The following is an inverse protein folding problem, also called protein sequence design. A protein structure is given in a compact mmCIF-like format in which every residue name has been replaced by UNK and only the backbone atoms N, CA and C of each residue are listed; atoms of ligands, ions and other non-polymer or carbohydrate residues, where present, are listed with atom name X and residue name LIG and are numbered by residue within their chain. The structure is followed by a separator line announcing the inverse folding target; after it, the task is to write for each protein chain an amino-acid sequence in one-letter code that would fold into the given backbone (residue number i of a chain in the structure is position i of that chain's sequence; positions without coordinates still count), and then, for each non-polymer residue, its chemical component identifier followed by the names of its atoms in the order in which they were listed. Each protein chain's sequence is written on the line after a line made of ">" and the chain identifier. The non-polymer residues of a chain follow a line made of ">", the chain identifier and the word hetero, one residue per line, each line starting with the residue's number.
data_IF_038651582900
#
_entry.id   IF_038651582900
#
_cell.length_a   1.000
_cell.length_b   1.000
_cell.length_c   1.000
_cell.angle_alpha   90.00
_cell.angle_beta   90.00
_cell.angle_gamma   90.00
#
_symmetry.space_group_name_H-M   'P 1'
#
loop_
_entity.id
_entity.type
_entity.pdbx_description
1 polymer ?
#
# COMPACT_ATOMS: atom_id res chain seq x y z
N UNK A 1 4.82 -17.35 12.37
CA UNK A 1 3.97 -17.66 11.57
C UNK A 1 3.68 -18.52 11.07
N UNK A 2 4.40 -19.72 10.17
CA UNK A 2 4.24 -20.57 9.69
C UNK A 2 3.40 -21.55 10.61
N UNK A 3 3.50 -21.65 12.04
CA UNK A 3 3.08 -23.23 12.97
C UNK A 3 1.84 -21.96 13.58
N UNK A 4 1.48 -20.72 12.94
CA UNK A 4 0.40 -20.44 13.30
C UNK A 4 -0.80 -20.22 11.74
N UNK A 5 -0.32 -20.79 10.46
CA UNK A 5 -1.39 -21.15 9.74
C UNK A 5 -1.05 -19.18 9.11
N UNK A 6 -0.28 -18.78 9.24
CA UNK A 6 0.08 -16.98 8.74
C UNK A 6 1.19 -17.21 7.85
N UNK A 7 1.29 -16.32 6.87
CA UNK A 7 1.90 -15.95 5.65
C UNK A 7 2.53 -14.89 6.15
N UNK A 8 3.81 -14.35 6.58
CA UNK A 8 4.65 -13.16 6.65
C UNK A 8 4.76 -12.10 5.05
N UNK A 9 4.15 -11.08 5.38
CA UNK A 9 4.30 -10.36 4.11
C UNK A 9 4.89 -9.27 4.51
N UNK A 10 5.98 -8.67 3.61
CA UNK A 10 6.61 -7.53 3.45
C UNK A 10 6.82 -6.35 2.44
N UNK A 11 7.10 -5.05 2.31
CA UNK A 11 6.21 -4.50 1.21
C UNK A 11 7.71 -4.35 0.40
N UNK A 12 7.38 -4.15 -0.96
CA UNK A 12 8.69 -3.48 -1.65
C UNK A 12 8.90 -2.10 -2.46
N UNK A 13 7.61 -1.29 -1.94
CA UNK A 13 7.46 -0.36 -2.00
C UNK A 13 7.24 0.47 -0.22
N UNK A 14 8.49 1.76 -0.27
CA UNK A 14 8.21 2.46 0.31
C UNK A 14 7.60 3.91 0.71
N UNK A 15 6.45 4.87 1.25
CA UNK A 15 6.53 6.37 1.30
C UNK A 15 7.16 7.17 2.14
N UNK A 16 7.41 6.08 3.54
CA UNK A 16 7.64 6.74 4.52
C UNK A 16 6.70 7.66 5.52
N UNK A 17 5.25 7.35 5.43
CA UNK A 17 4.43 8.47 5.54
C UNK A 17 3.98 8.29 7.05
N UNK A 18 4.59 7.33 7.99
CA UNK A 18 4.58 6.71 9.31
C UNK A 18 5.39 7.64 10.03
N UNK A 19 6.47 8.32 9.03
CA UNK A 19 7.71 9.64 9.93
C UNK A 19 6.82 10.73 10.58
N UNK A 20 7.04 11.46 11.67
CA UNK A 20 6.55 12.41 12.38
C UNK A 20 6.60 13.72 11.15
N UNK A 21 6.05 14.22 11.34
CA UNK A 21 5.56 15.57 9.93
C UNK A 21 5.79 14.99 8.51
N UNK A 22 5.35 14.00 7.85
CA UNK A 22 5.89 13.26 6.64
C UNK A 22 5.00 14.57 5.94
N UNK A 23 6.33 14.86 4.91
CA UNK A 23 5.43 15.79 3.70
C UNK A 23 4.76 14.55 2.43
N UNK A 24 3.27 14.81 2.35
CA UNK A 24 2.64 14.16 1.06
C UNK A 24 3.65 13.99 0.19
N UNK A 25 4.19 15.22 -0.61
CA UNK A 25 4.63 15.46 -1.54
C UNK A 25 5.87 14.52 -1.51
N UNK A 26 6.90 14.19 -0.58
CA UNK A 26 7.91 13.66 -0.52
C UNK A 26 7.37 12.15 -0.30
N UNK A 27 6.53 11.58 -0.26
CA UNK A 27 6.30 10.56 0.21
C UNK A 27 5.37 10.40 -0.99
N UNK A 28 4.67 11.13 -2.16
CA UNK A 28 4.19 10.51 -3.25
C UNK A 28 5.85 10.61 -4.41
N UNK A 29 6.34 11.06 -4.21
CA UNK A 29 7.25 11.09 -4.91
C UNK A 29 8.34 9.81 -4.71
N UNK A 30 8.59 9.28 -3.30
CA UNK A 30 9.21 7.98 -3.19
C UNK A 30 8.30 7.04 -3.72
N UNK A 31 7.37 6.78 -3.53
CA UNK A 31 6.11 6.02 -4.08
C UNK A 31 6.39 5.63 -5.65
N UNK A 32 6.42 6.80 -6.49
CA UNK A 32 6.19 6.96 -7.82
C UNK A 32 7.27 6.33 -8.43
N UNK A 33 8.89 6.73 -7.79
CA UNK A 33 10.10 6.38 -8.19
C UNK A 33 10.02 4.58 -8.10
N UNK A 34 9.70 4.16 -7.30
CA UNK A 34 9.81 3.03 -6.44
C UNK A 34 8.57 1.95 -6.91
N UNK A 35 7.24 2.42 -7.68
CA UNK A 35 6.33 1.56 -8.11
C UNK A 35 6.83 1.02 -9.59
N UNK A 36 6.46 -0.21 -9.28
CA UNK A 36 6.43 -1.74 -10.44
C UNK A 36 5.49 -2.51 -10.71
N UNK A 37 5.05 -3.34 -11.54
CA UNK A 37 4.26 -4.05 -11.32
C UNK A 37 3.95 -5.26 -9.77
N UNK A 38 3.34 -5.60 -9.21
CA UNK A 38 2.99 -6.32 -8.27
C UNK A 38 3.80 -5.43 -6.70
N UNK A 39 4.14 -4.34 -6.88
CA UNK A 39 4.68 -3.81 -5.75
C UNK A 39 3.91 -3.99 -4.73
N UNK A 40 3.87 -4.38 -3.71
CA UNK A 40 3.46 -3.83 -2.50
C UNK A 40 3.93 -2.50 -1.82
N UNK A 41 3.06 -1.59 -1.41
CA UNK A 41 3.27 -0.42 -0.99
C UNK A 41 2.53 -0.66 0.62
N UNK A 42 3.51 0.50 1.31
CA UNK A 42 3.56 0.39 2.69
C UNK A 42 2.77 1.61 3.05
N UNK A 43 1.95 2.27 3.14
CA UNK A 43 1.08 3.43 3.95
C UNK A 43 0.71 3.29 5.27
N UNK A 44 0.31 4.13 5.92
CA UNK A 44 -0.36 4.25 7.74
C UNK A 44 -1.25 4.52 7.65
N UNK A 45 -2.73 3.81 8.13
CA UNK A 45 -3.79 4.90 8.63
C UNK A 45 -3.80 6.19 9.22
N UNK A 46 -2.40 6.42 9.74
CA UNK A 46 -1.97 7.43 11.17
C UNK A 46 -2.67 7.05 12.04
N UNK A 47 -2.96 5.82 12.55
CA UNK A 47 -3.67 5.38 13.75
C UNK A 47 -2.38 4.45 14.90
N UNK A 48 -1.46 4.87 14.98
CA UNK A 48 -0.69 4.28 15.29
C UNK A 48 -0.44 4.05 16.74
N UNK A 49 -0.13 3.32 18.01
CA UNK A 49 -0.07 3.44 19.20
C UNK A 49 1.06 3.58 19.98
N UNK A 50 1.33 5.06 20.39
CA UNK A 50 2.54 5.92 21.05
C UNK A 50 3.09 6.65 20.00
N UNK A 51 2.83 6.71 18.61
CA UNK A 51 3.41 7.43 17.58
C UNK A 51 2.38 8.23 16.74
N UNK A 52 2.12 9.89 17.72
CA UNK A 52 1.49 10.39 16.97
C UNK A 52 1.68 10.87 15.47
N UNK A 53 1.05 10.27 14.37
CA UNK A 53 1.39 10.23 12.83
C UNK A 53 -0.17 10.69 12.40
N UNK A 54 0.66 12.24 11.55
CA UNK A 54 -0.99 12.91 10.56
C UNK A 54 -1.24 11.93 9.68
N UNK A 55 -2.55 11.49 10.27
CA UNK A 55 -3.51 10.72 8.55
C UNK A 55 -3.78 11.18 7.39
N UNK A 56 -3.06 12.96 7.90
CA UNK A 56 -3.59 13.61 6.45
C UNK A 56 -2.83 13.33 5.04
N UNK A 57 -1.33 13.04 5.55
CA UNK A 57 -0.42 12.18 4.40
C UNK A 57 -0.67 11.47 3.84
N UNK A 58 -1.04 10.27 4.62
CA UNK A 58 -1.69 8.87 3.51
C UNK A 58 -3.18 9.74 2.98
N UNK A 59 -4.06 9.81 3.71
CA UNK A 59 -4.95 10.38 2.46
C UNK A 59 -4.44 11.30 1.36
N UNK A 60 -4.17 12.34 1.39
CA UNK A 60 -3.44 13.19 0.07
C UNK A 60 -2.55 12.64 -0.90
N UNK A 61 -1.64 11.16 -0.15
CA UNK A 61 -0.95 10.52 -1.08
C UNK A 61 -2.35 9.16 -1.35
N UNK A 62 -2.78 9.06 -1.20
CA UNK A 62 -3.90 7.79 -1.75
C UNK A 62 -4.86 8.49 -3.09
N UNK A 63 -4.82 9.48 -2.56
CA UNK A 63 -5.83 10.48 -3.24
C UNK A 63 -5.28 11.14 -5.00
N UNK A 64 -4.02 11.34 -4.99
CA UNK A 64 -3.34 11.41 -5.54
C UNK A 64 -2.78 10.45 -6.28
N UNK A 65 -2.36 9.28 -5.95
CA UNK A 65 -1.78 8.04 -6.50
C UNK A 65 -2.72 7.18 -7.02
N UNK A 66 -4.02 6.82 -6.95
CA UNK A 66 -4.99 6.04 -7.11
C UNK A 66 -5.14 6.21 -8.41
N UNK A 67 -5.78 7.55 -9.15
CA UNK A 67 -6.03 7.93 -10.37
C UNK A 67 -4.93 7.49 -11.07
N UNK A 68 -3.96 7.98 -10.48
CA UNK A 68 -2.67 7.42 -11.59
C UNK A 68 -2.49 6.14 -12.09
N UNK A 69 -2.51 5.38 -11.16
CA UNK A 69 -2.46 4.00 -11.10
C UNK A 69 -3.58 3.54 -12.11
N UNK A 70 -5.03 4.00 -12.01
CA UNK A 70 -6.10 3.47 -12.70
C UNK A 70 -5.57 4.02 -14.21
N UNK A 71 -4.85 5.14 -14.52
CA UNK A 71 -4.92 5.64 -15.98
C UNK A 71 -3.56 4.85 -16.32
N UNK A 72 -2.78 4.02 -15.54
CA UNK A 72 -1.22 3.08 -15.94
C UNK A 72 -1.97 1.87 -16.34
N UNK A 73 -3.46 1.61 -15.73
CA UNK A 73 -3.89 0.25 -15.91
C UNK A 73 -3.63 -0.72 -15.25
N UNK A 74 -3.26 -0.26 -14.22
CA UNK A 74 -2.74 -0.54 -12.97
C UNK A 74 -4.10 -0.48 -11.82
N UNK A 75 -4.53 -1.39 -10.82
CA UNK A 75 -5.32 -1.71 -9.98
C UNK A 75 -4.76 -2.33 -8.33
N UNK A 76 -4.85 -1.53 -7.28
CA UNK A 76 -4.90 -1.97 -5.94
C UNK A 76 -5.68 -3.28 -5.75
N UNK A 77 -5.17 -4.18 -5.39
CA UNK A 77 -5.86 -5.66 -5.01
C UNK A 77 -5.69 -5.99 -3.22
N UNK A 78 -5.96 -6.94 -3.18
CA UNK A 78 -5.85 -7.54 -1.72
C UNK A 78 -4.80 -8.36 -2.05
N UNK A 79 -4.34 -8.88 -1.17
CA UNK A 79 -3.88 -10.50 -0.88
C UNK A 79 -4.19 -11.39 -0.26
N UNK A 80 -4.14 -12.80 -0.83
CA UNK A 80 -4.61 -13.45 -0.30
C UNK A 80 -3.70 -15.07 -0.04
N UNK A 81 -4.13 -15.39 1.05
CA UNK A 81 -2.86 -16.98 1.01
C UNK A 81 -3.14 -18.03 0.04
N UNK A 82 -2.45 -18.66 -0.37
CA UNK A 82 -1.90 -19.58 -1.84
C UNK A 82 -1.02 -20.56 -0.89
N UNK A 83 -1.55 -22.08 -0.54
CA UNK A 83 -0.49 -22.56 0.09
C UNK A 83 0.23 -22.28 1.15
N UNK A 84 1.67 -22.12 0.76
CA UNK A 84 2.55 -21.46 1.56
C UNK A 84 3.04 -19.92 1.56
N UNK A 85 1.77 -19.43 0.56
CA UNK A 85 2.67 -18.04 -0.14
C UNK A 85 1.34 -17.29 -0.07
N UNK A 86 1.23 -16.20 -1.29
CA UNK A 86 0.67 -15.18 -1.49
C UNK A 86 -0.10 -14.87 -2.65
N UNK A 87 -1.03 -14.65 -3.12
CA UNK A 87 -1.28 -14.24 -4.61
C UNK A 87 -2.52 -13.28 -4.58
N UNK A 88 -2.21 -12.51 -5.59
CA UNK A 88 -3.78 -10.86 -6.20
C UNK A 88 -4.87 -11.95 -6.01
N UNK A 89 -5.74 -11.05 -5.07
CA UNK A 89 -6.97 -11.75 -4.81
C UNK A 89 -7.63 -11.60 -6.30
N UNK A 90 -8.64 -12.23 -7.00
CA UNK A 90 -9.16 -12.19 -8.21
C UNK A 90 -9.79 -10.60 -8.44
N UNK A 91 -9.19 -9.95 -9.65
CA UNK A 91 -10.35 -8.65 -10.03
C UNK A 91 -11.73 -8.84 -9.81
N UNK A 92 -12.55 -8.04 -8.90
CA UNK A 92 -13.61 -7.64 -8.65
C UNK A 92 -14.31 -8.04 -9.95
N UNK A 93 -15.37 -9.07 -10.26
CA UNK A 93 -15.98 -8.76 -11.34
C UNK A 93 -16.92 -7.32 -11.16
N UNK A 94 -16.51 -6.40 -12.22
CA UNK A 94 -17.59 -5.18 -11.97
C UNK A 94 -18.69 -6.04 -12.43
N UNK A 95 -19.91 -5.51 -10.94
CA UNK A 95 -21.20 -5.61 -11.38
C UNK A 95 -21.43 -4.91 -12.59
N UNK A 96 -22.08 -5.08 -13.64
CA UNK A 96 -22.37 -3.91 -14.81
C UNK A 96 -23.50 -2.99 -14.15
#
# INVERSE_FOLDING_TARGET
>A
AAQLGLCTVTWSCRGLDGVTHADPARVLARLERGIAPRAILTLHDGHEPGHPCDRSACLVVAEALLPKLRAAGCASRALVIVGDGISLAESPTRMA
#
